data_IF_955060666103
#
_entry.id   IF_955060666103
#
_cell.length_a   1.000
_cell.length_b   1.000
_cell.length_c   1.000
_cell.angle_alpha   90.00
_cell.angle_beta   90.00
_cell.angle_gamma   90.00
#
_symmetry.space_group_name_H-M   'P 1'
#
loop_
_entity.id
_entity.type
_entity.pdbx_description
1 polymer ?
#
# COMPACT_ATOMS: atom_id res chain seq x y z
N UNK A 1 0.47 -11.02 3.11
CA UNK A 1 -0.50 -9.91 3.63
C UNK A 1 0.74 -9.04 3.36
N UNK A 2 0.21 -7.88 3.02
CA UNK A 2 1.09 -6.56 3.57
C UNK A 2 0.19 -5.28 3.69
N UNK A 3 1.08 -4.49 3.61
CA UNK A 3 0.56 -3.08 4.31
C UNK A 3 1.67 -1.72 3.50
N UNK A 4 1.02 -1.27 2.79
CA UNK A 4 2.14 0.38 2.61
C UNK A 4 1.45 1.26 3.22
N UNK A 5 3.06 2.12 4.04
CA UNK A 5 3.37 3.18 4.72
C UNK A 5 4.15 4.06 4.25
N UNK A 6 3.53 5.11 3.69
CA UNK A 6 4.32 6.57 3.58
C UNK A 6 4.85 7.49 4.95
N UNK A 7 5.97 7.08 5.27
CA UNK A 7 6.82 8.05 6.13
C UNK A 7 6.72 9.23 6.46
N UNK A 8 6.65 9.81 7.03
CA UNK A 8 6.98 11.29 7.35
C UNK A 8 7.29 11.89 8.68
N UNK A 9 7.65 13.00 9.13
CA UNK A 9 7.97 13.70 10.05
C UNK A 9 9.33 13.40 10.95
N UNK A 10 10.31 12.88 9.53
CA UNK A 10 11.42 12.21 9.78
C UNK A 10 11.72 10.60 10.45
N UNK A 11 10.60 10.21 10.34
CA UNK A 11 10.81 8.71 10.35
C UNK A 11 11.39 8.07 9.63
N UNK A 12 12.26 6.98 9.85
CA UNK A 12 13.13 6.32 8.30
C UNK A 12 12.85 5.03 8.14
N UNK A 13 12.62 4.43 9.39
CA UNK A 13 11.80 3.19 9.72
C UNK A 13 10.58 2.80 10.41
N UNK A 14 10.14 2.10 10.24
CA UNK A 14 8.51 1.08 10.85
C UNK A 14 9.14 0.02 11.50
N UNK A 15 8.82 0.35 12.44
CA UNK A 15 9.76 -1.05 13.65
C UNK A 15 8.84 -1.11 14.78
N UNK A 16 7.07 -0.41 14.77
CA UNK A 16 6.27 -0.98 15.88
C UNK A 16 4.49 0.12 15.05
N UNK A 17 4.04 -0.14 16.00
CA UNK A 17 2.83 0.48 15.49
C UNK A 17 2.12 2.19 16.41
N UNK A 18 3.37 2.99 16.99
CA UNK A 18 2.96 3.70 16.92
C UNK A 18 3.72 4.63 15.50
N UNK A 19 4.62 4.18 15.25
CA UNK A 19 5.61 4.22 13.84
C UNK A 19 4.54 4.58 12.96
N UNK A 20 4.38 3.37 12.51
CA UNK A 20 3.00 3.31 11.84
C UNK A 20 1.66 4.03 12.12
N UNK A 21 1.55 4.89 13.22
CA UNK A 21 0.05 5.48 13.30
C UNK A 21 0.63 6.84 12.92
N UNK A 22 1.71 7.80 13.30
CA UNK A 22 2.25 8.60 12.28
C UNK A 22 2.67 8.80 10.98
N UNK A 23 2.72 7.83 10.19
CA UNK A 23 2.51 7.55 8.48
C UNK A 23 1.59 8.67 8.10
N UNK A 24 2.39 8.84 6.92
CA UNK A 24 1.34 10.20 5.98
C UNK A 24 -0.36 8.97 5.29
N UNK A 25 -1.54 8.93 6.20
CA UNK A 25 -2.44 8.17 5.95
C UNK A 25 -3.17 8.60 4.43
N UNK A 26 -3.11 10.24 4.45
CA UNK A 26 -3.74 11.26 3.05
C UNK A 26 -3.11 10.75 1.68
N UNK A 27 -1.72 10.33 2.45
CA UNK A 27 -1.08 10.12 0.75
C UNK A 27 -1.08 8.32 0.44
N UNK A 28 -1.44 7.57 1.50
CA UNK A 28 -1.58 6.41 1.73
C UNK A 28 -3.63 5.95 0.71
N UNK A 29 -4.47 6.78 1.45
CA UNK A 29 -5.72 7.05 0.59
C UNK A 29 -5.33 7.55 -0.78
N UNK A 30 -5.03 8.37 -1.18
CA UNK A 30 -4.57 8.23 -2.89
C UNK A 30 -3.84 8.00 -3.34
N UNK A 31 -2.88 6.96 -2.74
CA UNK A 31 -2.25 5.62 -3.22
C UNK A 31 -2.97 4.77 -3.66
N UNK A 32 -3.61 4.48 -2.76
CA UNK A 32 -5.31 3.15 -2.74
C UNK A 32 -6.04 3.86 -4.43
N UNK A 33 -6.77 5.15 -4.09
CA UNK A 33 -7.49 5.43 -5.16
C UNK A 33 -6.88 5.19 -6.52
N UNK A 34 -5.71 5.78 -6.30
CA UNK A 34 -5.14 5.35 -7.76
C UNK A 34 -4.81 4.30 -8.49
N UNK A 35 -4.26 3.37 -7.84
CA UNK A 35 -4.42 1.96 -7.85
C UNK A 35 -5.79 1.33 -8.35
N UNK A 36 -6.55 1.56 -7.67
CA UNK A 36 -8.17 1.44 -7.84
C UNK A 36 -8.16 1.73 -9.33
N UNK A 37 -8.33 3.20 -9.56
CA UNK A 37 -9.15 3.59 -10.41
C UNK A 37 -8.03 3.79 -11.76
N UNK A 38 -6.57 4.14 -11.87
CA UNK A 38 -5.68 4.00 -12.81
C UNK A 38 -5.45 2.82 -13.22
N UNK A 39 -4.35 1.88 -12.25
CA UNK A 39 -3.71 0.54 -12.65
C UNK A 39 -4.74 -0.86 -12.50
N UNK A 40 -5.89 -0.55 -12.37
CA UNK A 40 -7.00 -1.58 -11.59
C UNK A 40 -6.54 -2.87 -10.81
N UNK A 41 -5.88 -2.34 -9.55
CA UNK A 41 -5.53 -2.84 -8.35
C UNK A 41 -6.63 -2.57 -7.64
N UNK A 42 -7.12 -3.45 -7.02
CA UNK A 42 -7.85 -3.62 -5.75
C UNK A 42 -7.74 -3.32 -4.41
N UNK A 43 -7.61 -2.69 -3.74
CA UNK A 43 -7.73 -3.20 -2.08
C UNK A 43 -8.45 -1.90 -1.32
N UNK A 44 -9.30 -2.49 -0.48
CA UNK A 44 -9.94 -1.76 0.24
C UNK A 44 -9.02 -0.44 0.82
N UNK A 45 -9.54 0.68 0.74
CA UNK A 45 -8.92 2.04 1.31
C UNK A 45 -8.44 1.83 3.25
N UNK A 46 -7.18 1.65 3.31
CA UNK A 46 -7.09 1.91 4.54
C UNK A 46 -7.01 0.65 5.54
N UNK A 47 -7.43 -0.44 4.50
CA UNK A 47 -7.16 -1.82 5.06
C UNK A 47 -6.05 -3.01 4.47
N UNK A 48 -5.29 -4.17 4.50
CA UNK A 48 -4.43 -4.73 4.80
C UNK A 48 -4.36 -5.03 3.12
N UNK A 49 -3.40 -5.13 2.38
CA UNK A 49 -3.50 -6.44 1.02
C UNK A 49 -3.34 -7.74 1.02
N UNK A 50 -3.70 -8.19 0.35
CA UNK A 50 -3.85 -9.83 0.65
C UNK A 50 -3.36 -10.17 -1.02
N UNK A 51 -2.34 -11.32 -0.84
CA UNK A 51 -2.10 -12.15 -2.12
C UNK A 51 -2.13 -13.46 -1.82
N UNK A 52 -3.17 -14.23 -2.66
CA UNK A 52 -3.80 -15.54 -2.67
C UNK A 52 -3.11 -16.57 -3.93
N UNK A 53 -3.01 -17.65 -3.96
CA UNK A 53 -3.05 -18.71 -5.21
C UNK A 53 -3.69 -17.92 -6.44
N UNK A 54 -4.24 -17.00 -6.25
CA UNK A 54 -5.30 -16.69 -7.66
C UNK A 54 -4.11 -15.96 -8.34
N UNK A 55 -2.97 -15.15 -7.58
CA UNK A 55 -2.79 -14.49 -8.34
C UNK A 55 -1.04 -14.74 -9.17
N UNK A 56 -0.67 -14.37 -10.20
CA UNK A 56 0.14 -14.78 -10.97
C UNK A 56 1.35 -14.00 -10.25
N UNK A 57 2.83 -14.07 -11.10
CA UNK A 57 3.86 -13.81 -10.97
C UNK A 57 3.57 -12.04 -11.44
N UNK A 58 3.21 -11.85 -12.89
CA UNK A 58 2.96 -10.88 -13.52
C UNK A 58 1.51 -9.44 -12.85
N UNK A 59 0.65 -10.04 -11.86
CA UNK A 59 -0.28 -9.75 -11.12
C UNK A 59 0.50 -8.51 -10.15
N UNK A 60 1.72 -9.64 -9.29
CA UNK A 60 2.56 -8.75 -8.22
C UNK A 60 3.58 -7.77 -8.79
N UNK A 61 4.20 -7.89 -9.85
CA UNK A 61 5.18 -7.32 -10.79
C UNK A 61 4.24 -5.95 -11.12
N UNK A 62 2.94 -6.01 -11.33
CA UNK A 62 1.78 -4.31 -12.20
C UNK A 62 1.87 -4.12 -11.04
N UNK A 63 1.44 -4.49 -9.64
CA UNK A 63 1.61 -3.99 -8.09
C UNK A 63 2.74 -2.88 -7.46
N UNK A 64 4.03 -3.75 -8.18
CA UNK A 64 5.46 -3.06 -7.55
C UNK A 64 5.37 -1.96 -8.37
N UNK A 65 5.21 -1.62 -9.97
CA UNK A 65 5.30 -0.83 -10.70
C UNK A 65 4.38 -0.04 -10.85
N UNK A 66 2.99 -0.22 -10.21
CA UNK A 66 2.08 1.19 -10.11
C UNK A 66 3.12 2.24 -9.47
N UNK A 67 2.62 3.55 -10.15
CA UNK A 67 3.34 4.38 -9.55
C UNK A 67 2.38 5.52 -9.32
#
# INVERSE_FOLDING_TARGET
MFMTHFVKNGITEITNATHAAKCDSLLLQKYHFKMITHDGIFFLPGKLGAISAAHSKDDIKKMILAT
#
